data_IF_126103433186
#
_entry.id   IF_126103433186
#
_cell.length_a   1.000
_cell.length_b   1.000
_cell.length_c   1.000
_cell.angle_alpha   90.00
_cell.angle_beta   90.00
_cell.angle_gamma   90.00
#
_symmetry.space_group_name_H-M   'P 1'
#
loop_
_entity.id
_entity.type
_entity.pdbx_description
1 polymer ?
#
# COMPACT_ATOMS: atom_id res chain seq x y z
N UNK A 1 10.45 -11.10 -7.11
CA UNK A 1 9.44 -10.79 -6.82
C UNK A 1 10.24 -10.26 -5.29
N UNK A 2 9.67 -9.02 -5.15
CA UNK A 2 10.32 -8.02 -3.39
C UNK A 2 9.63 -8.37 -2.54
N UNK A 3 9.89 -8.12 -1.69
CA UNK A 3 8.83 -7.74 0.27
C UNK A 3 9.63 -7.37 0.73
N UNK A 4 8.62 -6.51 1.35
CA UNK A 4 8.41 -5.24 2.00
C UNK A 4 7.58 -4.97 2.91
N UNK A 5 7.63 -3.92 4.20
CA UNK A 5 6.62 -4.12 5.29
C UNK A 5 5.37 -3.13 5.06
N UNK A 6 5.94 -1.55 4.30
CA UNK A 6 4.81 -0.65 4.19
C UNK A 6 5.28 0.01 3.00
N UNK A 7 4.65 0.62 1.83
CA UNK A 7 5.10 1.54 0.84
C UNK A 7 4.47 3.14 1.24
N UNK A 8 5.40 3.94 1.56
CA UNK A 8 4.78 5.12 2.17
C UNK A 8 5.65 6.08 1.22
N UNK A 9 6.52 5.94 0.39
CA UNK A 9 6.76 7.29 -0.04
C UNK A 9 7.55 6.69 -1.43
N UNK A 10 7.51 5.06 -1.70
CA UNK A 10 8.20 4.69 -2.63
C UNK A 10 10.03 4.03 -2.48
N UNK A 11 10.32 5.19 -1.72
CA UNK A 11 12.00 5.44 -1.88
C UNK A 11 13.27 4.17 -1.71
N UNK A 12 12.12 2.68 -0.54
CA UNK A 12 13.24 1.79 -0.50
C UNK A 12 12.88 0.45 -2.10
N UNK A 13 11.59 1.17 -2.40
CA UNK A 13 11.26 0.44 -3.63
C UNK A 13 12.35 0.99 -5.05
N UNK A 14 12.29 2.09 -5.23
CA UNK A 14 13.40 2.71 -6.01
C UNK A 14 14.05 2.20 -5.85
N UNK A 15 15.03 2.88 -4.74
CA UNK A 15 16.64 1.90 -4.78
C UNK A 15 16.90 0.43 -4.74
N UNK A 16 15.65 -0.07 -4.39
CA UNK A 16 16.07 -1.65 -4.70
C UNK A 16 15.98 -1.95 -6.54
N UNK A 17 14.82 -1.47 -6.84
CA UNK A 17 14.86 -1.19 -8.59
C UNK A 17 16.14 -1.45 -9.59
N UNK A 18 16.92 -0.74 -8.78
CA UNK A 18 17.96 0.48 -9.05
C UNK A 18 19.04 -0.79 -9.34
N UNK A 19 19.12 -1.47 -7.90
CA UNK A 19 20.10 -2.80 -7.69
C UNK A 19 19.19 -3.73 -8.45
N UNK A 20 18.14 -4.17 -8.84
CA UNK A 20 17.67 -5.47 -9.41
C UNK A 20 17.68 -5.17 -11.02
N UNK A 21 17.93 -4.08 -11.28
CA UNK A 21 17.94 -3.35 -12.76
C UNK A 21 19.63 -3.72 -13.48
N UNK A 22 20.40 -2.93 -12.02
CA UNK A 22 22.10 -3.22 -12.10
C UNK A 22 22.26 -5.22 -12.25
N UNK A 23 21.65 -6.16 -11.92
CA UNK A 23 22.13 -7.07 -11.88
C UNK A 23 21.14 -7.69 -13.14
N UNK A 24 20.67 -7.25 -14.26
CA UNK A 24 19.75 -7.61 -15.47
C UNK A 24 18.89 -8.28 -15.24
N UNK A 25 17.88 -8.13 -13.87
CA UNK A 25 17.22 -8.83 -13.45
C UNK A 25 15.94 -7.92 -14.06
N UNK A 26 14.86 -8.94 -14.24
CA UNK A 26 13.21 -7.89 -13.81
C UNK A 26 12.61 -7.92 -12.36
N UNK A 27 11.69 -7.12 -11.93
CA UNK A 27 11.21 -6.88 -11.22
C UNK A 27 8.98 -7.58 -11.68
N UNK A 28 9.78 -8.89 -10.84
CA UNK A 28 7.96 -9.70 -10.96
C UNK A 28 7.00 -8.81 -10.63
N UNK A 29 7.03 -8.05 -9.30
CA UNK A 29 6.23 -7.72 -8.73
C UNK A 29 6.73 -7.40 -6.68
N UNK A 30 6.00 -6.50 -6.63
CA UNK A 30 6.13 -6.49 -4.92
C UNK A 30 5.56 -7.00 -3.94
N UNK A 31 5.88 -7.52 -2.38
CA UNK A 31 4.90 -8.18 -1.90
C UNK A 31 4.74 -6.85 -0.22
N UNK A 32 4.04 -6.49 -0.07
CA UNK A 32 3.42 -5.51 1.24
C UNK A 32 2.73 -6.53 2.46
N UNK A 33 3.11 -6.06 3.72
CA UNK A 33 1.79 -6.31 4.74
C UNK A 33 0.27 -5.45 4.41
N UNK A 34 0.35 -4.50 4.25
CA UNK A 34 -0.83 -3.72 3.99
C UNK A 34 -0.99 -2.40 3.15
N UNK A 35 -1.71 -2.91 2.13
CA UNK A 35 -2.26 -1.71 1.57
C UNK A 35 -2.75 -0.59 1.89
N UNK A 36 -2.32 0.79 2.55
CA UNK A 36 -3.37 1.50 3.39
C UNK A 36 -4.70 2.68 2.22
N UNK A 37 -3.99 2.28 1.11
CA UNK A 37 -5.27 2.71 -0.07
C UNK A 37 -5.97 4.34 0.41
N UNK A 38 -4.57 5.24 0.27
CA UNK A 38 -4.60 6.64 0.97
C UNK A 38 -3.57 7.00 -0.11
N UNK A 39 -4.38 8.37 -0.41
CA UNK A 39 -3.65 9.35 -1.74
C UNK A 39 -1.93 9.50 -0.80
N UNK A 40 -0.91 9.51 -1.61
CA UNK A 40 0.60 10.37 -1.06
C UNK A 40 0.44 11.32 -1.31
N UNK A 41 1.58 12.53 -1.54
CA UNK A 41 1.52 13.60 -2.46
C UNK A 41 1.10 13.88 -3.41
N UNK A 42 0.24 13.23 -4.23
CA UNK A 42 -0.18 13.32 -5.02
C UNK A 42 -1.65 12.52 -5.21
N UNK A 43 -2.63 12.73 -5.91
CA UNK A 43 -4.11 12.04 -5.89
C UNK A 43 -4.24 10.74 -6.01
N UNK A 44 -2.76 9.62 -6.60
CA UNK A 44 -2.44 8.40 -6.21
C UNK A 44 -1.84 7.72 -4.86
N UNK A 45 -2.14 6.69 -4.65
CA UNK A 45 -1.48 6.55 -3.53
C UNK A 45 -0.05 6.11 -4.05
N UNK A 46 1.05 5.54 -2.67
CA UNK A 46 2.30 5.25 -3.13
C UNK A 46 2.61 3.92 -4.01
N UNK A 47 1.50 2.97 -3.50
CA UNK A 47 0.76 1.83 -4.40
C UNK A 47 0.94 2.08 -5.91
N UNK A 48 0.01 2.95 -6.58
CA UNK A 48 -0.26 3.12 -7.30
C UNK A 48 0.87 3.91 -7.84
N UNK A 49 1.06 4.82 -7.47
CA UNK A 49 3.24 5.49 -8.21
C UNK A 49 3.78 4.56 -8.54
N UNK A 50 3.72 3.58 -7.49
CA UNK A 50 5.31 2.34 -8.01
C UNK A 50 4.65 1.11 -9.11
N UNK A 51 3.18 1.29 -8.92
CA UNK A 51 2.67 0.32 -10.29
C UNK A 51 2.86 1.26 -11.75
N UNK A 52 2.74 2.21 -11.72
CA UNK A 52 2.45 3.19 -12.76
C UNK A 52 4.28 3.25 -12.88
N UNK A 53 5.37 3.77 -11.83
CA UNK A 53 6.35 3.68 -12.25
C UNK A 53 7.16 2.66 -12.24
N UNK A 54 6.76 1.28 -12.35
CA UNK A 54 7.60 0.43 -12.49
C UNK A 54 7.55 -0.66 -13.28
N UNK A 55 5.99 -0.77 -13.52
CA UNK A 55 5.32 -1.33 -14.50
C UNK A 55 4.99 -3.16 -13.65
N UNK A 56 5.06 -2.84 -12.37
CA UNK A 56 5.09 -3.98 -11.91
C UNK A 56 3.69 -3.83 -10.68
N UNK A 57 3.26 -4.90 -10.62
CA UNK A 57 2.43 -5.68 -9.64
C UNK A 57 2.29 -5.05 -8.14
N UNK A 58 1.64 -4.58 -7.28
CA UNK A 58 2.07 -4.78 -6.00
C UNK A 58 0.74 -5.60 -5.31
N UNK A 59 1.12 -6.30 -4.75
CA UNK A 59 0.19 -7.24 -3.36
C UNK A 59 0.40 -7.33 -2.39
N UNK A 60 -0.94 -6.42 -1.72
CA UNK A 60 -0.93 -6.85 0.12
C UNK A 60 -1.29 -7.96 0.53
N UNK A 61 -1.16 -8.18 1.89
CA UNK A 61 -1.33 -9.43 2.31
C UNK A 61 -2.93 -9.17 3.39
N UNK A 62 -3.24 -7.49 3.63
CA UNK A 62 -4.43 -6.93 3.70
C UNK A 62 -4.42 -5.37 3.13
N UNK A 63 -5.74 -4.92 3.13
CA UNK A 63 -5.79 -3.32 2.72
C UNK A 63 -7.11 -2.76 3.75
N UNK A 64 -6.71 -1.44 3.93
CA UNK A 64 -7.65 -0.73 4.67
C UNK A 64 -9.02 -0.84 4.22
N UNK A 65 -9.79 -1.53 3.18
CA UNK A 65 -11.25 -2.18 3.41
C UNK A 65 -11.03 -3.37 4.19
N UNK A 66 -9.84 -4.21 4.33
CA UNK A 66 -10.03 -5.44 5.49
C UNK A 66 -10.16 -5.24 6.73
N UNK A 67 -9.61 -4.71 6.84
CA UNK A 67 -9.12 -3.51 8.33
C UNK A 67 -10.69 -2.55 8.69
N UNK A 68 -11.17 -2.11 7.90
CA UNK A 68 -12.74 -1.62 7.96
C UNK A 68 -14.09 -2.82 8.20
N UNK A 69 -13.48 -3.60 7.35
CA UNK A 69 -14.74 -4.73 7.54
C UNK A 69 -14.64 -5.16 8.57
N UNK A 70 -13.16 -5.70 9.21
CA UNK A 70 -12.89 -6.77 10.31
C UNK A 70 -13.43 -5.79 11.37
N UNK A 71 -13.61 -4.48 11.34
CA UNK A 71 -13.82 -3.24 12.52
C UNK A 71 -15.50 -3.65 12.82
N UNK A 72 -15.88 -3.43 11.27
CA UNK A 72 -17.31 -3.99 11.36
C UNK A 72 -17.88 -5.48 12.11
N UNK A 73 -16.92 -6.08 12.40
CA UNK A 73 -17.64 -7.36 12.99
C UNK A 73 -17.19 -7.71 13.91
N UNK A 74 -16.52 -6.51 14.54
CA UNK A 74 -16.12 -6.88 16.64
C UNK A 74 -16.98 -5.51 17.59
N UNK A 75 -17.51 -6.29 18.31
CA UNK A 75 -18.33 -5.68 19.13
C UNK A 75 -17.20 -4.64 20.04
N UNK A 76 -17.70 -3.65 20.57
CA UNK A 76 -16.53 -2.91 21.20
C UNK A 76 -15.57 -1.47 20.76
N UNK A 77 -15.75 -1.76 18.96
CA UNK A 77 -14.77 -1.46 18.33
C UNK A 77 -15.59 -0.10 17.60
N UNK A 78 -16.89 0.49 17.69
CA UNK A 78 -17.35 1.30 16.93
C UNK A 78 -16.45 3.22 16.86
N UNK A 79 -15.78 3.14 18.25
CA UNK A 79 -15.17 3.93 18.46
C UNK A 79 -13.73 4.12 17.02
N UNK A 80 -13.29 2.99 17.11
CA UNK A 80 -12.37 2.65 15.71
C UNK A 80 -12.56 2.38 14.77
N UNK A 81 -14.02 2.10 14.44
CA UNK A 81 -14.41 2.42 13.20
C UNK A 81 -14.55 3.65 12.64
N UNK A 82 -15.50 4.47 13.25
CA UNK A 82 -15.64 5.86 12.98
C UNK A 82 -14.53 6.94 12.31
N UNK A 83 -13.09 6.29 13.76
CA UNK A 83 -12.30 7.36 13.07
C UNK A 83 -11.49 6.55 12.06
N UNK A 84 -11.51 4.95 11.27
CA UNK A 84 -11.14 4.67 10.25
C UNK A 84 -11.70 5.39 9.47
N UNK A 85 -13.00 5.72 9.69
CA UNK A 85 -14.02 5.67 8.20
C UNK A 85 -13.89 7.43 8.23
N UNK A 86 -13.67 8.00 9.09
CA UNK A 86 -12.86 9.50 8.78
C UNK A 86 -12.08 9.67 7.80
N UNK A 87 -11.29 9.38 8.75
CA UNK A 87 -9.31 8.83 7.83
C UNK A 87 -9.59 8.62 6.41
N UNK A 88 -10.39 7.71 5.89
CA UNK A 88 -10.55 6.98 4.55
C UNK A 88 -11.96 7.93 3.90
N UNK A 89 -12.66 8.77 4.45
CA UNK A 89 -12.95 9.50 3.55
C UNK A 89 -11.96 10.63 3.30
N UNK A 90 -11.39 11.27 4.22
CA UNK A 90 -10.44 12.59 3.93
C UNK A 90 -9.40 11.93 2.80
N UNK A 91 -9.09 10.76 2.84
CA UNK A 91 -7.48 10.30 2.02
C UNK A 91 -7.60 9.15 1.31
N UNK A 92 -8.74 8.57 1.65
CA UNK A 92 -8.94 7.36 0.69
C UNK A 92 -8.77 7.51 -1.14
N UNK A 93 -7.85 6.54 -1.83
CA UNK A 93 -8.28 6.40 -2.88
C UNK A 93 -8.89 5.57 -3.73
#
# INVERSE_FOLDING_TARGET
MLVDDVITAGTAIRESMEIIKANGADLAGVLVAIDRQEKGKSELSAIQEVERDFGCAVISIVSLGDVVRYLEEQAGMEAHLDAVKAYRAEYGV
#
